data_IF_058678383807
#
_entry.id   IF_058678383807
#
_cell.length_a   1.000
_cell.length_b   1.000
_cell.length_c   1.000
_cell.angle_alpha   90.00
_cell.angle_beta   90.00
_cell.angle_gamma   90.00
#
_symmetry.space_group_name_H-M   'P 1'
#
loop_
_entity.id
_entity.type
_entity.pdbx_description
1 polymer ?
#
# COMPACT_ATOMS: atom_id res chain seq x y z
N UNK A 1 68.64 4.17 -33.72
CA UNK A 1 66.83 4.50 -33.50
C UNK A 1 66.75 4.13 -32.33
N UNK A 2 66.35 4.66 -30.86
CA UNK A 2 65.94 3.76 -29.93
C UNK A 2 64.40 3.96 -30.08
N UNK A 3 63.42 2.88 -29.11
CA UNK A 3 62.48 2.73 -28.26
C UNK A 3 62.87 2.40 -26.46
N UNK A 4 62.46 3.25 -25.79
CA UNK A 4 62.01 2.41 -24.61
C UNK A 4 60.56 2.70 -24.46
N UNK A 5 60.56 1.30 -23.55
CA UNK A 5 59.19 1.07 -23.05
C UNK A 5 59.14 1.52 -21.53
N UNK A 6 58.26 2.49 -21.57
CA UNK A 6 57.82 3.00 -20.14
C UNK A 6 56.25 2.30 -19.80
N UNK A 7 55.93 1.67 -18.33
CA UNK A 7 54.70 0.95 -18.02
C UNK A 7 53.77 2.62 -17.38
N UNK A 8 52.61 3.11 -18.45
CA UNK A 8 51.32 3.75 -17.94
C UNK A 8 51.27 2.85 -16.39
N UNK A 9 51.18 3.45 -15.43
CA UNK A 9 50.39 3.44 -14.11
C UNK A 9 48.91 4.03 -13.98
N UNK A 10 47.48 3.29 -13.82
CA UNK A 10 46.04 3.96 -14.20
C UNK A 10 46.18 3.94 -12.91
N UNK A 11 46.04 5.52 -12.65
CA UNK A 11 45.01 5.43 -11.20
C UNK A 11 43.83 6.10 -11.30
N UNK A 12 42.79 5.36 -11.06
CA UNK A 12 41.49 5.16 -11.25
C UNK A 12 41.06 6.34 -10.13
N UNK A 13 40.79 7.77 -10.07
CA UNK A 13 40.24 8.22 -8.84
C UNK A 13 38.73 7.92 -8.92
N UNK A 14 38.52 7.92 -8.24
CA UNK A 14 36.80 7.66 -8.15
C UNK A 14 36.29 9.04 -7.24
N UNK A 15 35.60 9.74 -8.08
CA UNK A 15 35.15 10.78 -7.51
C UNK A 15 33.73 10.41 -6.55
N UNK A 16 33.70 11.14 -5.70
CA UNK A 16 32.38 9.99 -4.72
C UNK A 16 31.74 11.57 -4.49
N UNK A 17 30.51 11.53 -5.52
CA UNK A 17 29.66 12.69 -5.40
C UNK A 17 28.64 12.17 -4.10
N UNK A 18 29.05 13.43 -3.14
CA UNK A 18 28.39 13.43 -2.33
C UNK A 18 26.93 13.89 -2.37
N UNK A 19 26.18 13.06 -2.31
CA UNK A 19 24.03 13.35 -2.24
C UNK A 19 23.91 13.96 -1.07
N UNK A 20 23.87 14.75 -0.98
CA UNK A 20 22.95 15.55 0.18
C UNK A 20 21.60 15.28 0.33
N UNK A 21 20.95 14.86 1.02
CA UNK A 21 19.71 15.02 1.22
C UNK A 21 19.01 16.59 1.10
N UNK A 22 18.84 16.69 -0.08
CA UNK A 22 17.99 18.29 -0.11
C UNK A 22 16.07 18.00 0.65
N UNK A 23 16.38 18.86 1.77
CA UNK A 23 14.93 19.04 2.22
C UNK A 23 14.19 19.75 1.30
N UNK A 24 12.74 19.01 0.98
CA UNK A 24 12.19 20.23 0.19
C UNK A 24 11.84 21.55 1.04
N UNK A 25 11.87 22.67 0.63
CA UNK A 25 11.59 23.80 1.06
C UNK A 25 10.30 23.94 0.06
N UNK A 26 9.65 24.77 0.75
CA UNK A 26 7.93 25.12 0.45
C UNK A 26 8.58 26.33 -1.06
N UNK A 27 9.46 27.20 -0.58
CA UNK A 27 10.17 28.41 -1.37
C UNK A 27 9.43 29.44 -0.40
N UNK A 28 8.62 29.60 0.93
CA UNK A 28 7.95 30.06 1.60
C UNK A 28 8.86 30.58 2.56
N UNK A 29 9.67 31.92 2.18
CA UNK A 29 10.16 32.98 3.58
C UNK A 29 9.18 33.44 4.84
N UNK A 30 8.82 32.99 5.95
CA UNK A 30 8.00 34.08 6.90
C UNK A 30 8.36 35.19 6.91
N UNK A 31 8.05 36.98 6.31
CA UNK A 31 8.51 37.60 6.95
C UNK A 31 8.22 38.15 7.84
N UNK A 32 9.22 39.26 8.62
CA UNK A 32 9.15 40.02 9.96
C UNK A 32 7.52 40.09 10.29
N UNK A 33 6.11 40.23 9.79
CA UNK A 33 5.18 40.95 10.20
C UNK A 33 3.92 39.92 9.97
N UNK A 34 2.85 40.50 10.41
CA UNK A 34 1.83 39.56 10.72
C UNK A 34 0.89 38.65 10.11
N UNK A 35 0.93 39.23 8.73
CA UNK A 35 0.63 38.77 6.98
C UNK A 35 1.44 38.51 6.03
N UNK A 36 3.16 38.68 6.29
CA UNK A 36 3.66 38.73 5.17
C UNK A 36 5.01 37.71 5.10
N UNK A 37 4.91 36.98 3.70
CA UNK A 37 5.80 36.19 3.10
C UNK A 37 5.81 36.21 1.44
N UNK A 38 7.45 35.63 1.59
CA UNK A 38 7.66 35.59 -0.30
C UNK A 38 7.95 34.06 -0.23
N UNK A 39 7.20 34.15 -1.37
CA UNK A 39 7.30 32.97 -2.11
C UNK A 39 8.55 33.52 -3.52
N UNK A 40 9.35 31.87 -3.73
CA UNK A 40 10.78 32.28 -4.71
C UNK A 40 10.33 31.04 -5.43
N UNK A 41 10.54 31.30 -6.69
CA UNK A 41 10.83 30.44 -7.77
C UNK A 41 11.90 29.29 -7.19
N UNK A 42 11.00 28.11 -6.87
CA UNK A 42 12.10 26.79 -6.51
C UNK A 42 12.83 26.13 -7.43
N UNK A 43 14.21 25.93 -8.39
CA UNK A 43 14.52 25.04 -8.76
C UNK A 43 14.00 23.59 -8.66
N UNK A 44 14.00 23.64 -10.01
CA UNK A 44 12.84 22.46 -10.21
C UNK A 44 13.26 20.97 -9.91
N UNK A 45 12.34 20.47 -9.02
CA UNK A 45 12.31 19.01 -8.71
C UNK A 45 12.53 18.04 -9.89
N UNK A 46 13.30 17.27 -9.51
CA UNK A 46 13.10 15.82 -10.25
C UNK A 46 11.85 15.28 -10.66
N UNK A 47 12.00 14.90 -12.11
CA UNK A 47 10.83 14.88 -13.05
C UNK A 47 10.51 13.53 -12.11
N UNK A 48 9.36 12.72 -12.83
CA UNK A 48 8.74 11.52 -11.93
C UNK A 48 9.64 10.62 -12.59
N UNK A 49 9.80 10.78 -14.17
CA UNK A 49 10.81 9.49 -14.49
C UNK A 49 12.11 9.79 -13.90
N UNK A 50 12.92 10.87 -13.46
CA UNK A 50 14.27 10.47 -13.14
C UNK A 50 14.38 9.84 -11.48
N UNK A 51 12.76 10.28 -11.07
CA UNK A 51 13.04 9.95 -9.78
C UNK A 51 12.70 8.25 -10.02
N UNK A 52 11.74 7.53 -10.47
CA UNK A 52 11.95 6.19 -11.12
C UNK A 52 12.91 5.68 -11.38
N UNK A 53 14.21 6.23 -12.36
CA UNK A 53 15.41 5.66 -12.41
C UNK A 53 16.21 5.64 -11.52
N UNK A 54 16.50 7.05 -10.18
CA UNK A 54 16.96 6.94 -9.13
C UNK A 54 16.74 5.70 -8.24
N UNK A 55 15.23 5.46 -8.17
CA UNK A 55 14.69 4.30 -7.59
C UNK A 55 15.19 3.33 -7.94
N UNK A 56 15.11 2.33 -9.29
CA UNK A 56 14.79 1.36 -9.73
C UNK A 56 17.02 1.08 -9.39
N UNK A 57 17.83 1.96 -9.76
CA UNK A 57 19.26 2.20 -9.64
C UNK A 57 19.55 1.96 -8.06
N UNK A 58 19.02 2.80 -7.15
CA UNK A 58 18.60 2.56 -5.43
C UNK A 58 18.24 1.44 -4.67
N UNK A 59 17.44 0.34 -5.83
CA UNK A 59 16.86 -0.92 -5.53
C UNK A 59 18.08 -2.40 -6.05
N UNK A 60 18.79 -1.89 -6.81
CA UNK A 60 20.19 -2.68 -8.09
C UNK A 60 21.30 -2.81 -7.05
N UNK A 61 21.29 -1.24 -6.47
CA UNK A 61 23.17 -1.43 -5.77
C UNK A 61 22.48 -1.32 -3.90
N UNK A 62 21.49 -1.63 -3.81
CA UNK A 62 20.72 -1.80 -2.67
C UNK A 62 21.00 -0.67 -1.47
N UNK A 63 21.08 0.48 -1.41
CA UNK A 63 20.95 1.87 -1.06
C UNK A 63 19.76 1.69 -0.55
N UNK A 64 18.81 1.84 -1.15
CA UNK A 64 17.55 1.48 -0.87
C UNK A 64 17.05 0.24 0.68
N UNK A 65 17.68 -0.61 0.25
CA UNK A 65 17.40 -1.80 1.50
C UNK A 65 17.90 -0.54 2.52
N UNK A 66 19.44 -0.63 2.79
CA UNK A 66 20.35 -0.16 3.69
C UNK A 66 19.29 1.07 4.25
N UNK A 67 18.83 2.33 3.35
CA UNK A 67 18.32 3.31 4.26
C UNK A 67 17.40 2.95 4.78
N UNK A 68 16.02 1.79 4.27
CA UNK A 68 15.29 1.57 4.67
C UNK A 68 15.29 0.56 6.76
N UNK A 69 16.58 0.30 6.28
CA UNK A 69 17.01 -0.91 7.67
C UNK A 69 17.50 0.38 8.75
N UNK A 70 18.31 1.28 8.29
CA UNK A 70 19.10 2.58 9.03
C UNK A 70 17.59 2.82 9.94
N UNK A 71 16.94 3.41 8.61
CA UNK A 71 15.84 4.21 9.39
C UNK A 71 14.91 2.99 10.18
N UNK A 72 14.69 3.30 11.66
CA UNK A 72 14.26 2.40 12.42
C UNK A 72 12.84 2.39 12.57
N UNK A 73 12.00 2.31 11.79
CA UNK A 73 10.67 2.34 11.84
C UNK A 73 10.51 0.93 10.29
N UNK A 74 10.89 0.03 10.69
CA UNK A 74 10.17 -1.28 10.02
C UNK A 74 9.18 -1.86 11.28
N UNK A 75 8.31 -1.26 10.94
CA UNK A 75 7.03 -2.35 11.43
C UNK A 75 7.45 -3.80 11.45
N UNK A 76 7.94 -3.96 12.49
CA UNK A 76 7.82 -5.95 12.85
C UNK A 76 6.56 -6.17 12.30
N UNK A 77 6.51 -6.64 10.92
CA UNK A 77 5.36 -7.53 10.68
C UNK A 77 6.43 -8.19 10.90
N UNK A 78 6.01 -9.51 12.03
CA UNK A 78 6.52 -10.33 12.69
C UNK A 78 6.51 -11.53 11.21
N UNK A 79 7.96 -11.62 11.16
CA UNK A 79 7.77 -12.62 10.38
C UNK A 79 8.06 -14.39 11.20
N UNK A 80 7.25 -14.18 12.20
CA UNK A 80 6.71 -14.83 13.00
C UNK A 80 5.48 -15.96 11.98
N UNK A 81 5.65 -15.91 10.59
CA UNK A 81 5.02 -16.70 9.98
C UNK A 81 5.98 -16.84 8.59
N UNK A 82 7.33 -17.03 8.55
CA UNK A 82 7.66 -17.90 7.33
C UNK A 82 6.98 -19.85 7.34
N UNK A 83 6.20 -19.57 7.58
CA UNK A 83 5.32 -20.71 7.84
C UNK A 83 4.77 -20.43 6.16
N UNK A 84 4.51 -21.57 5.65
CA UNK A 84 3.62 -21.62 4.59
C UNK A 84 2.21 -21.08 4.90
N UNK A 85 2.00 -20.22 4.30
CA UNK A 85 0.45 -19.81 4.70
C UNK A 85 -0.62 -20.40 4.49
N UNK A 86 -1.81 -20.88 4.98
CA UNK A 86 -2.64 -21.26 4.71
C UNK A 86 -3.17 -21.00 3.61
N UNK A 87 -3.25 -22.18 2.61
CA UNK A 87 -3.74 -22.84 1.42
C UNK A 87 -5.62 -21.92 1.82
N UNK A 88 -6.03 -21.83 -0.06
CA UNK A 88 -7.36 -21.55 0.78
C UNK A 88 -8.37 -22.43 0.95
N UNK A 89 -7.94 -23.88 0.46
CA UNK A 89 -8.07 -25.17 1.16
C UNK A 89 -8.51 -25.40 1.98
N UNK A 90 -7.33 -24.81 3.32
CA UNK A 90 -7.65 -24.97 4.50
C UNK A 90 -8.21 -24.32 5.25
N UNK A 91 -8.12 -22.63 4.49
CA UNK A 91 -8.74 -21.82 5.74
C UNK A 91 -10.70 -22.18 5.52
N UNK A 92 -11.18 -22.43 4.33
CA UNK A 92 -12.27 -23.10 4.30
C UNK A 92 -12.67 -24.31 5.05
N UNK A 93 -11.97 -25.32 5.45
CA UNK A 93 -11.89 -26.52 5.97
C UNK A 93 -11.69 -25.95 7.53
N UNK A 94 -11.02 -24.80 8.18
CA UNK A 94 -10.90 -24.09 9.39
C UNK A 94 -12.09 -23.33 9.86
N UNK A 95 -12.66 -22.64 8.65
CA UNK A 95 -14.04 -21.77 8.65
C UNK A 95 -15.46 -22.75 9.07
N UNK A 96 -15.02 -24.13 7.91
CA UNK A 96 -15.99 -25.57 8.12
C UNK A 96 -16.56 -25.99 9.61
N UNK A 97 -15.17 -26.51 10.60
CA UNK A 97 -14.97 -26.52 11.69
C UNK A 97 -15.52 -25.49 12.23
N UNK A 98 -14.88 -24.48 12.11
CA UNK A 98 -15.22 -23.32 13.25
C UNK A 98 -16.72 -23.05 13.17
N UNK A 99 -17.74 -23.16 12.31
CA UNK A 99 -18.94 -23.20 11.80
C UNK A 99 -19.66 -24.52 12.28
N UNK A 100 -19.59 -25.60 12.69
CA UNK A 100 -19.31 -26.37 12.81
C UNK A 100 -19.60 -26.46 14.50
N UNK A 101 -18.95 -26.31 15.32
CA UNK A 101 -18.19 -26.17 16.80
C UNK A 101 -18.52 -25.12 17.41
N UNK A 102 -19.15 -23.89 16.46
CA UNK A 102 -20.24 -22.82 16.57
C UNK A 102 -19.02 -21.61 17.68
N UNK A 103 -17.81 -21.97 17.15
CA UNK A 103 -16.29 -21.04 17.41
C UNK A 103 -16.70 -19.56 17.02
N UNK A 104 -16.58 -19.73 15.46
CA UNK A 104 -17.18 -18.99 14.83
C UNK A 104 -18.73 -17.96 15.20
N UNK A 105 -19.32 -18.42 15.87
CA UNK A 105 -20.89 -17.88 16.56
C UNK A 105 -20.23 -17.46 18.00
N UNK A 106 -19.62 -17.78 18.38
CA UNK A 106 -19.07 -17.43 19.87
C UNK A 106 -17.76 -16.07 19.58
N UNK A 107 -17.61 -16.21 18.57
CA UNK A 107 -16.31 -14.87 18.75
C UNK A 107 -17.04 -13.76 18.13
N UNK A 108 -18.36 -14.39 16.91
CA UNK A 108 -18.51 -13.09 16.17
C UNK A 108 -19.51 -12.27 17.50
N UNK A 109 -20.14 -13.17 18.29
CA UNK A 109 -20.87 -12.29 19.57
C UNK A 109 -20.29 -11.75 20.50
N UNK A 110 -18.83 -12.05 20.77
CA UNK A 110 -17.62 -11.72 21.83
C UNK A 110 -17.00 -10.34 20.71
N UNK A 111 -17.14 -10.47 19.80
CA UNK A 111 -16.51 -9.35 19.25
C UNK A 111 -17.15 -7.64 19.20
N UNK A 112 -16.56 -6.91 20.22
CA UNK A 112 -17.84 -5.47 20.59
C UNK A 112 -17.81 -4.79 19.59
N UNK A 113 -18.12 -5.37 18.08
CA UNK A 113 -18.52 -4.71 17.21
C UNK A 113 -19.55 -5.66 16.40
N UNK A 114 -20.46 -6.65 17.13
CA UNK A 114 -20.97 -7.24 16.79
C UNK A 114 -22.31 -5.85 16.86
N UNK A 115 -23.10 -5.84 15.24
CA UNK A 115 -24.22 -5.18 15.53
C UNK A 115 -25.20 -5.69 15.64
N UNK A 116 -25.89 -5.84 16.71
CA UNK A 116 -26.83 -5.99 18.11
C UNK A 116 -28.06 -5.95 16.48
N UNK A 117 -28.30 -6.50 15.81
CA UNK A 117 -29.57 -6.34 15.10
C UNK A 117 -30.32 -7.65 15.84
N UNK A 118 -31.43 -6.83 16.51
CA UNK A 118 -32.37 -7.29 17.14
C UNK A 118 -33.17 -8.18 15.68
N UNK A 119 -33.27 -9.65 15.60
CA UNK A 119 -34.00 -10.12 14.26
C UNK A 119 -35.76 -9.78 14.45
N UNK A 120 -36.13 -8.43 14.72
CA UNK A 120 -37.49 -7.51 14.46
C UNK A 120 -37.38 -8.03 13.04
N UNK A 121 -38.21 -9.50 12.77
CA UNK A 121 -39.38 -9.60 11.53
C UNK A 121 -38.66 -9.66 10.69
N UNK A 122 -37.33 -9.30 10.00
CA UNK A 122 -36.36 -9.46 8.83
C UNK A 122 -37.00 -10.13 8.12
N UNK A 123 -37.23 -10.08 6.93
CA UNK A 123 -37.22 -11.42 5.68
C UNK A 123 -36.36 -12.45 5.87
N UNK A 124 -36.72 -13.29 5.75
CA UNK A 124 -35.32 -14.66 5.98
C UNK A 124 -34.87 -14.04 4.35
N UNK A 125 -33.37 -14.96 4.48
CA UNK A 125 -32.96 -15.24 3.45
C UNK A 125 -33.61 -16.04 2.06
N UNK A 126 -33.98 -16.83 2.57
CA UNK A 126 -34.58 -17.65 1.34
C UNK A 126 -36.36 -16.71 1.07
N UNK A 127 -36.42 -16.02 1.50
CA UNK A 127 -37.98 -14.94 1.21
C UNK A 127 -37.03 -13.84 0.07
N UNK A 128 -36.15 -13.51 0.66
CA UNK A 128 -34.92 -12.28 0.09
C UNK A 128 -34.57 -13.13 -1.10
N UNK A 129 -34.20 -14.17 -1.30
CA UNK A 129 -33.69 -15.23 -2.88
C UNK A 129 -34.98 -15.08 -4.03
N UNK A 130 -36.26 -15.85 -3.53
CA UNK A 130 -37.72 -16.11 -3.46
C UNK A 130 -37.70 -14.43 -4.53
N UNK A 131 -38.00 -13.47 -3.68
CA UNK A 131 -38.38 -12.26 -4.12
C UNK A 131 -37.77 -11.62 -5.07
N UNK A 132 -36.02 -11.96 -5.08
CA UNK A 132 -35.33 -11.14 -5.84
C UNK A 132 -35.42 -12.10 -7.46
N UNK A 133 -35.47 -13.56 -7.07
CA UNK A 133 -36.17 -14.36 -8.67
C UNK A 133 -36.89 -13.96 -8.68
N UNK A 134 -38.38 -13.71 -8.48
CA UNK A 134 -39.33 -13.09 -8.99
C UNK A 134 -39.06 -11.87 -9.61
N UNK A 135 -38.14 -10.58 -9.21
CA UNK A 135 -38.28 -9.64 -9.61
C UNK A 135 -37.64 -9.69 -10.96
N UNK A 136 -36.13 -10.74 -11.10
CA UNK A 136 -35.57 -10.86 -12.47
C UNK A 136 -36.37 -11.79 -13.27
N UNK A 137 -37.19 -12.40 -13.03
CA UNK A 137 -38.22 -13.28 -13.97
C UNK A 137 -39.17 -12.39 -14.46
N UNK A 138 -39.93 -11.30 -13.76
CA UNK A 138 -40.83 -10.51 -14.23
C UNK A 138 -40.02 -9.08 -14.88
N UNK A 139 -38.96 -8.72 -14.29
CA UNK A 139 -38.10 -7.70 -15.04
C UNK A 139 -38.14 -6.21 -14.22
N UNK A 140 -38.64 -6.32 -13.29
CA UNK A 140 -38.78 -5.66 -12.29
C UNK A 140 -37.16 -4.80 -11.51
N UNK A 141 -36.35 -5.62 -11.75
CA UNK A 141 -35.07 -5.86 -11.27
C UNK A 141 -34.29 -5.10 -12.40
N UNK A 142 -34.81 -5.40 -13.69
CA UNK A 142 -33.95 -4.66 -14.24
C UNK A 142 -34.36 -3.12 -14.69
N UNK A 143 -35.48 -2.95 -14.79
CA UNK A 143 -36.20 -1.56 -14.35
C UNK A 143 -35.97 -0.56 -13.43
N UNK A 144 -35.70 -1.27 -12.30
CA UNK A 144 -35.14 -0.59 -10.67
C UNK A 144 -33.29 -0.15 -11.79
N UNK A 145 -32.98 -1.05 -12.12
CA UNK A 145 -31.58 -0.67 -12.45
C UNK A 145 -31.34 -0.02 -13.63
N UNK A 146 -32.06 0.15 -15.00
CA UNK A 146 -31.94 1.36 -15.63
C UNK A 146 -32.18 2.60 -15.28
N UNK A 147 -33.46 2.73 -14.24
CA UNK A 147 -33.77 4.05 -13.95
C UNK A 147 -32.43 4.41 -12.73
N UNK A 148 -31.75 3.69 -12.33
CA UNK A 148 -30.62 4.29 -11.34
C UNK A 148 -29.00 4.40 -11.60
N UNK A 149 -29.26 4.67 -13.45
CA UNK A 149 -28.25 5.36 -14.32
C UNK A 149 -28.59 6.64 -14.23
N UNK A 150 -27.10 7.47 -13.62
CA UNK A 150 -27.03 8.29 -13.37
C UNK A 150 -25.94 8.79 -14.10
#
# INVERSE_FOLDING_TARGET
MSRKFIPFALVASALIAASFPASADNGFTPGTGEASGVYHSMPGGKTRAEVIAELMRARADGSLAKISSEAGYAPEFETSSAGRGRTRAEVQEELRRAREDGTLAKMNREASYAPEFEARGGRTRAEVLEEFRRARDDGSLRQMNTNRGY
#
